data_IF_297968176652
#
_entry.id   IF_297968176652
#
_cell.length_a   1.000
_cell.length_b   1.000
_cell.length_c   1.000
_cell.angle_alpha   90.00
_cell.angle_beta   90.00
_cell.angle_gamma   90.00
#
_symmetry.space_group_name_H-M   'P 1'
#
loop_
_entity.id
_entity.type
_entity.pdbx_description
1 polymer ?
#
# COMPACT_ATOMS: atom_id res chain seq x y z
N UNK A 1 9.39 21.10 26.56
CA UNK A 1 9.40 20.97 25.23
C UNK A 1 7.84 20.21 25.46
N UNK A 2 7.33 19.13 26.00
CA UNK A 2 5.85 18.45 26.01
C UNK A 2 5.25 19.62 27.03
N UNK A 3 5.71 20.35 27.29
CA UNK A 3 4.39 21.06 28.96
C UNK A 3 3.76 22.70 27.96
N UNK A 4 4.86 22.64 26.65
CA UNK A 4 4.20 23.80 25.81
C UNK A 4 3.29 23.02 25.05
N UNK A 5 3.36 22.11 24.52
CA UNK A 5 2.05 21.58 23.54
C UNK A 5 1.21 20.80 24.13
N UNK A 6 1.22 20.65 25.72
CA UNK A 6 0.18 19.85 26.28
C UNK A 6 -1.30 20.47 25.97
N UNK A 7 -1.41 22.15 26.26
CA UNK A 7 -2.73 22.52 26.04
C UNK A 7 -3.23 22.45 24.74
N UNK A 8 -2.49 22.69 23.72
CA UNK A 8 -2.47 22.45 22.22
C UNK A 8 -3.12 20.97 21.68
N UNK A 9 -2.24 20.10 22.49
CA UNK A 9 -2.61 18.71 22.66
C UNK A 9 -3.95 18.22 22.70
N UNK A 10 -4.34 18.99 24.07
CA UNK A 10 -5.99 18.21 24.60
C UNK A 10 -6.59 18.94 24.27
N UNK A 11 -6.27 20.20 23.09
CA UNK A 11 -7.71 20.86 22.69
C UNK A 11 -7.59 20.20 21.33
N UNK A 12 -6.98 19.53 20.98
CA UNK A 12 -6.96 18.97 19.28
C UNK A 12 -7.58 17.54 19.40
N UNK A 13 -8.00 17.24 20.68
CA UNK A 13 -8.49 15.54 20.80
C UNK A 13 -9.66 15.14 21.28
N UNK A 14 -10.58 17.00 21.15
CA UNK A 14 -12.00 16.58 21.31
C UNK A 14 -12.99 15.90 20.27
N UNK A 15 -14.17 15.42 20.58
CA UNK A 15 -14.92 14.75 19.84
C UNK A 15 -15.36 15.71 19.17
N UNK A 16 -15.52 17.03 19.20
CA UNK A 16 -15.98 18.20 18.55
C UNK A 16 -15.73 18.14 17.27
N UNK A 17 -13.81 18.38 17.64
CA UNK A 17 -12.98 18.50 16.38
C UNK A 17 -12.91 17.05 15.64
N UNK A 18 -12.70 16.05 16.01
CA UNK A 18 -12.46 15.02 15.55
C UNK A 18 -13.51 14.04 14.98
N UNK A 19 -14.77 14.52 15.32
CA UNK A 19 -15.63 14.03 14.38
C UNK A 19 -16.27 15.30 13.46
N UNK A 20 -16.14 16.18 13.60
CA UNK A 20 -16.62 17.35 13.00
C UNK A 20 -17.07 16.92 11.34
N UNK A 21 -18.38 18.07 11.27
CA UNK A 21 -19.19 17.54 10.19
C UNK A 21 -17.92 17.76 8.79
N UNK A 22 -17.21 18.98 8.90
CA UNK A 22 -16.83 19.85 7.55
C UNK A 22 -15.24 18.85 7.98
N UNK A 23 -15.18 18.65 6.21
CA UNK A 23 -14.24 17.94 6.17
C UNK A 23 -12.92 18.41 6.45
N UNK A 24 -12.61 19.43 5.84
CA UNK A 24 -11.33 20.95 5.90
C UNK A 24 -10.78 21.07 7.42
N UNK A 25 -11.86 20.59 8.34
CA UNK A 25 -11.99 21.17 9.66
C UNK A 25 -10.48 19.80 10.23
N UNK A 26 -11.61 18.49 10.17
CA UNK A 26 -10.80 17.20 9.93
C UNK A 26 -9.51 16.93 9.72
N UNK A 27 -9.02 17.42 8.03
CA UNK A 27 -7.52 17.73 7.89
C UNK A 27 -7.14 18.09 8.61
N UNK A 28 -7.22 19.61 8.82
CA UNK A 28 -6.57 21.12 9.72
C UNK A 28 -6.32 19.76 11.08
N UNK A 29 -7.06 19.38 11.73
CA UNK A 29 -7.10 18.71 12.86
C UNK A 29 -5.92 18.10 13.02
N UNK A 30 -6.31 17.05 11.92
CA UNK A 30 -5.76 15.78 11.93
C UNK A 30 -3.56 16.47 11.80
N UNK A 31 -3.63 17.28 10.64
CA UNK A 31 -2.54 17.70 10.60
C UNK A 31 -1.74 18.60 11.31
N UNK A 32 -2.39 19.13 12.18
CA UNK A 32 -1.62 19.39 13.55
C UNK A 32 -1.17 18.18 14.26
N UNK A 33 -2.12 17.43 14.42
CA UNK A 33 -1.64 16.12 15.71
C UNK A 33 -0.68 15.19 15.05
N UNK A 34 -0.61 15.28 13.49
CA UNK A 34 0.20 14.53 13.08
C UNK A 34 1.78 15.02 12.89
N UNK A 35 2.05 16.59 13.44
CA UNK A 35 3.12 17.38 13.28
C UNK A 35 3.40 17.16 14.77
N UNK A 36 2.10 17.09 15.74
CA UNK A 36 2.25 16.79 17.10
C UNK A 36 3.18 15.36 17.52
N UNK A 37 2.59 14.53 16.30
CA UNK A 37 3.06 13.01 17.00
C UNK A 37 4.65 13.23 16.38
N UNK A 38 4.97 13.65 15.41
CA UNK A 38 6.05 13.76 14.43
C UNK A 38 7.27 14.84 15.86
N UNK A 39 6.94 15.90 16.34
CA UNK A 39 7.66 16.17 17.14
C UNK A 39 7.88 15.52 19.13
N UNK A 40 6.65 15.01 19.08
CA UNK A 40 7.10 13.51 20.42
C UNK A 40 7.78 12.53 20.43
N UNK A 41 8.09 11.69 19.22
CA UNK A 41 8.54 10.73 18.44
C UNK A 41 9.56 10.52 19.27
N UNK A 42 10.11 9.47 20.30
CA UNK A 42 9.49 7.73 19.99
C UNK A 42 8.12 7.92 20.86
N UNK A 43 7.67 9.12 21.82
CA UNK A 43 6.84 8.66 22.61
C UNK A 43 5.12 9.18 21.95
N UNK A 44 4.06 8.54 22.37
CA UNK A 44 2.97 8.80 21.60
C UNK A 44 2.11 9.78 22.75
N UNK A 45 2.05 10.72 21.59
CA UNK A 45 1.35 12.36 22.18
C UNK A 45 0.21 12.00 22.93
N UNK A 46 -1.18 10.64 22.53
CA UNK A 46 -1.85 10.69 23.32
C UNK A 46 -1.51 9.44 23.63
N UNK A 47 -2.80 8.91 25.12
CA UNK A 47 -2.92 7.66 25.32
C UNK A 47 -3.50 6.44 24.12
N UNK A 48 -3.61 5.37 24.44
CA UNK A 48 -4.08 4.29 23.12
C UNK A 48 -5.25 4.51 22.59
N UNK A 49 -6.25 4.78 23.52
CA UNK A 49 -7.56 4.85 23.25
C UNK A 49 -7.73 6.05 22.39
N UNK A 50 -7.69 7.06 22.74
CA UNK A 50 -7.22 8.24 21.49
C UNK A 50 -6.66 8.34 20.16
N UNK A 51 -5.53 7.42 20.72
CA UNK A 51 -4.27 7.41 19.59
C UNK A 51 -5.00 6.32 18.72
N UNK A 52 -6.50 5.61 18.69
CA UNK A 52 -6.68 4.75 18.30
C UNK A 52 -7.91 5.61 16.98
N UNK A 53 -9.08 6.42 18.05
CA UNK A 53 -9.47 7.33 17.48
C UNK A 53 -8.95 8.52 16.06
N UNK A 54 -7.92 8.70 16.72
CA UNK A 54 -6.80 9.81 15.50
C UNK A 54 -6.45 9.03 14.22
N UNK A 55 -6.08 7.35 14.75
CA UNK A 55 -6.09 6.61 13.28
C UNK A 55 -7.16 6.02 12.95
N UNK A 56 -8.40 6.63 12.94
CA UNK A 56 -9.46 6.22 12.10
C UNK A 56 -9.68 7.49 11.00
N UNK A 57 -9.46 8.72 12.16
CA UNK A 57 -9.72 9.44 11.44
C UNK A 57 -8.68 9.80 9.97
N UNK A 58 -7.59 9.06 10.41
CA UNK A 58 -6.44 9.05 9.56
C UNK A 58 -7.02 8.48 8.02
N UNK A 59 -7.33 7.67 8.46
CA UNK A 59 -7.64 6.46 7.15
C UNK A 59 -8.83 7.29 6.65
N UNK A 60 -9.72 7.64 7.68
CA UNK A 60 -10.49 8.45 6.64
C UNK A 60 -10.70 9.76 5.45
N UNK A 61 -9.58 10.70 6.41
CA UNK A 61 -8.98 11.40 5.65
C UNK A 61 -7.73 11.10 4.16
N UNK A 62 -7.35 10.31 4.73
CA UNK A 62 -6.65 9.70 3.13
C UNK A 62 -7.85 8.89 2.55
N UNK A 63 -9.26 8.94 2.35
CA UNK A 63 -10.05 8.76 0.88
C UNK A 63 -9.74 9.93 0.36
N UNK A 64 -9.36 11.00 0.94
CA UNK A 64 -9.85 12.18 -0.13
C UNK A 64 -8.76 12.59 -0.87
N UNK A 65 -7.59 11.61 -0.62
CA UNK A 65 -6.72 11.60 -2.10
C UNK A 65 -6.79 11.43 -3.00
N UNK A 66 -7.92 10.64 -3.39
CA UNK A 66 -8.88 10.54 -4.81
C UNK A 66 -9.58 12.05 -5.03
N UNK A 67 -9.67 13.13 -4.55
CA UNK A 67 -9.93 14.52 -4.80
C UNK A 67 -8.47 15.75 -4.87
N UNK A 68 -7.76 14.97 -6.03
CA UNK A 68 -6.58 15.76 -6.33
C UNK A 68 -6.97 17.41 -6.60
N UNK A 69 -8.30 17.86 -6.87
CA UNK A 69 -9.09 19.31 -7.03
C UNK A 69 -9.33 20.32 -5.74
N UNK A 70 -9.25 19.68 -4.65
CA UNK A 70 -9.62 20.12 -2.96
C UNK A 70 -8.65 20.77 -2.92
N UNK A 71 -8.92 21.31 -2.00
CA UNK A 71 -8.25 22.53 -1.55
C UNK A 71 -7.56 21.99 -0.63
N UNK A 72 -7.89 21.02 0.30
CA UNK A 72 -7.10 20.24 1.96
C UNK A 72 -5.88 19.16 0.90
N UNK A 73 -5.98 19.07 -0.25
CA UNK A 73 -4.74 17.83 -0.88
C UNK A 73 -3.53 18.03 -0.65
N UNK A 74 -2.94 19.10 -0.92
CA UNK A 74 -1.77 19.28 -0.08
C UNK A 74 -1.51 18.86 0.98
N UNK A 75 -2.53 19.08 2.43
CA UNK A 75 -2.25 18.71 3.50
C UNK A 75 -2.64 17.17 3.57
N UNK A 76 -3.36 16.72 2.96
CA UNK A 76 -3.52 15.09 2.79
C UNK A 76 -2.23 14.19 2.52
N UNK A 77 -1.60 14.57 1.68
CA UNK A 77 0.03 14.93 0.80
C UNK A 77 0.63 15.04 2.31
N UNK A 78 0.82 15.76 2.66
CA UNK A 78 1.66 15.82 3.97
C UNK A 78 1.44 15.00 5.12
N UNK A 79 0.05 14.69 5.64
CA UNK A 79 -0.37 13.81 6.36
C UNK A 79 0.12 12.52 6.29
N UNK A 80 0.16 11.58 4.78
CA UNK A 80 0.28 11.18 4.54
C UNK A 80 2.08 10.84 4.31
N UNK A 81 2.86 11.34 4.26
CA UNK A 81 4.11 11.45 3.88
C UNK A 81 4.70 11.56 4.93
N UNK A 82 3.92 12.32 6.57
CA UNK A 82 4.08 12.40 7.59
C UNK A 82 4.00 10.92 8.07
N UNK A 83 2.89 10.50 7.92
CA UNK A 83 3.01 8.93 8.74
C UNK A 83 3.79 8.30 8.52
N UNK A 84 4.25 8.07 7.19
CA UNK A 84 5.24 7.20 6.35
C UNK A 84 6.54 7.28 6.83
N UNK A 85 6.86 8.69 7.09
CA UNK A 85 8.11 8.97 7.78
C UNK A 85 8.57 8.15 8.92
N UNK A 86 7.89 8.88 9.79
CA UNK A 86 7.59 9.00 11.30
C UNK A 86 6.82 7.23 12.02
N UNK A 87 6.76 6.24 10.82
CA UNK A 87 6.50 5.18 11.03
C UNK A 87 5.07 5.32 11.97
N UNK A 88 4.48 5.85 12.09
CA UNK A 88 2.94 5.52 12.54
C UNK A 88 1.73 4.13 12.14
N UNK A 89 2.12 3.50 11.45
CA UNK A 89 1.47 2.41 10.90
C UNK A 89 2.34 1.19 11.79
N UNK A 90 3.29 1.83 12.57
CA UNK A 90 3.46 0.26 13.86
C UNK A 90 2.69 0.71 14.76
N UNK A 91 2.69 1.63 15.29
CA UNK A 91 2.07 1.79 16.32
C UNK A 91 0.51 1.42 16.16
N UNK A 92 0.04 1.47 15.14
CA UNK A 92 -1.48 0.90 14.94
C UNK A 92 -1.14 -0.74 14.82
N UNK A 93 -0.11 -1.15 14.73
CA UNK A 93 -0.17 -2.85 14.71
C UNK A 93 0.19 -2.68 16.48
N UNK A 94 1.23 -2.26 16.94
CA UNK A 94 1.03 -2.35 18.65
C UNK A 94 -0.48 -1.90 19.62
N UNK A 95 -0.69 -1.18 18.68
CA UNK A 95 -2.64 -1.06 19.18
C UNK A 95 -3.44 -2.05 19.02
N UNK A 96 -3.11 -3.17 18.10
CA UNK A 96 -3.93 -4.03 17.49
C UNK A 96 -5.08 -3.40 16.90
N UNK A 97 -5.07 -2.71 15.96
CA UNK A 97 -5.88 -1.81 15.09
C UNK A 97 -5.87 -2.87 13.49
N UNK A 98 -6.12 -4.23 13.70
CA UNK A 98 -6.15 -4.86 12.57
C UNK A 98 -7.32 -4.57 11.30
N UNK A 99 -8.22 -4.00 11.61
CA UNK A 99 -9.47 -3.71 10.79
C UNK A 99 -9.40 -2.60 10.30
N UNK A 100 -8.59 -1.56 11.09
CA UNK A 100 -8.36 -0.21 10.58
C UNK A 100 -7.18 0.08 9.25
N UNK A 101 -5.78 -1.04 10.11
CA UNK A 101 -4.87 -1.30 8.71
C UNK A 101 -5.32 -1.93 7.37
N UNK A 102 -6.31 -2.76 7.40
CA UNK A 102 -7.20 -3.57 5.97
C UNK A 102 -8.14 -2.31 5.29
N UNK A 103 -8.52 -1.83 6.22
CA UNK A 103 -9.28 -0.42 5.79
C UNK A 103 -8.32 0.91 5.07
N UNK A 104 -7.00 1.45 6.05
CA UNK A 104 -6.17 1.69 4.91
C UNK A 104 -5.42 1.24 3.88
N UNK A 105 -5.48 -0.48 3.81
CA UNK A 105 -4.77 -0.95 2.77
C UNK A 105 -6.05 -0.76 1.79
N UNK A 106 -7.36 -1.07 1.43
CA UNK A 106 -8.33 -0.84 0.66
C UNK A 106 -8.36 0.51 0.71
N UNK A 107 -8.26 1.69 1.41
CA UNK A 107 -8.14 3.08 0.93
C UNK A 107 -7.39 3.41 -0.03
N UNK A 108 -5.80 3.34 0.17
CA UNK A 108 -4.77 3.18 -0.93
C UNK A 108 -4.87 2.47 -2.15
N UNK A 109 -5.53 1.31 -2.45
CA UNK A 109 -5.40 0.85 -3.50
C UNK A 109 -6.89 1.79 -4.31
N UNK A 110 -7.67 1.94 -3.38
CA UNK A 110 -9.01 2.67 -3.73
C UNK A 110 -8.78 4.26 -4.76
N UNK A 111 -7.70 4.98 -3.92
CA UNK A 111 -7.18 6.54 -3.67
C UNK A 111 -6.45 6.45 -4.92
N UNK A 112 -4.89 5.63 -4.70
CA UNK A 112 -4.37 5.85 -6.25
C UNK A 112 -4.40 6.04 -7.30
N UNK A 113 -3.86 6.74 -7.82
CA UNK A 113 -3.77 7.42 -9.18
C UNK A 113 -2.53 7.56 -9.97
N UNK A 114 -2.76 7.82 -11.16
CA UNK A 114 -1.76 8.70 -11.74
C UNK A 114 -1.75 10.13 -11.83
N UNK A 115 -2.88 10.63 -11.05
CA UNK A 115 -2.42 12.15 -11.11
C UNK A 115 -2.16 12.38 -9.57
N UNK A 116 -1.62 11.09 -8.93
CA UNK A 116 -0.55 11.90 -7.88
C UNK A 116 0.86 12.23 -8.17
N UNK A 117 1.39 13.46 -7.15
CA UNK A 117 2.35 12.97 -7.34
C UNK A 117 3.14 11.74 -6.70
N UNK A 118 5.06 12.08 -7.38
CA UNK A 118 5.26 10.29 -6.90
C UNK A 118 5.19 9.94 -5.35
N UNK A 119 5.50 11.08 -4.60
CA UNK A 119 5.83 10.87 -3.36
C UNK A 119 4.15 10.43 -2.53
N UNK A 120 3.52 10.48 -2.82
CA UNK A 120 1.78 9.83 -2.49
C UNK A 120 2.09 8.36 -2.66
N UNK A 121 2.62 8.15 -4.36
CA UNK A 121 3.09 6.45 -4.61
C UNK A 121 4.17 5.90 -3.26
N UNK A 122 4.89 6.34 -3.49
CA UNK A 122 5.97 6.15 -2.30
C UNK A 122 5.77 5.72 -0.97
N UNK A 123 5.09 6.73 -0.40
CA UNK A 123 4.51 6.81 1.22
C UNK A 123 3.41 5.82 1.08
N UNK A 124 2.61 5.62 0.29
CA UNK A 124 1.96 4.23 0.54
C UNK A 124 2.54 2.71 0.17
N UNK A 125 3.37 3.18 -0.49
CA UNK A 125 4.23 1.54 -0.65
C UNK A 125 5.24 1.56 1.02
N UNK A 126 5.55 2.65 1.42
CA UNK A 126 6.49 2.33 2.24
C UNK A 126 5.41 1.46 3.47
N UNK A 127 4.17 2.86 3.91
CA UNK A 127 3.63 2.17 4.72
C UNK A 127 3.17 0.65 4.71
N UNK A 128 2.83 0.17 3.45
CA UNK A 128 1.94 -0.99 3.34
C UNK A 128 3.42 -1.98 3.23
N UNK A 129 4.23 -1.90 2.98
CA UNK A 129 5.42 -2.42 3.05
C UNK A 129 5.74 -2.96 4.52
N UNK A 130 6.01 -1.47 5.49
CA UNK A 130 5.90 -1.81 6.76
C UNK A 130 5.36 -2.93 7.41
N UNK A 131 3.98 -2.31 6.93
CA UNK A 131 2.69 -2.90 8.17
C UNK A 131 3.11 -4.41 7.83
N UNK A 132 3.73 -5.22 6.34
CA UNK A 132 3.80 -6.21 6.46
C UNK A 132 4.90 -7.23 6.82
N UNK A 133 5.82 -6.05 6.92
CA UNK A 133 7.18 -6.57 7.22
C UNK A 133 6.77 -7.03 8.97
N UNK A 134 6.62 -6.24 9.53
CA UNK A 134 6.78 -6.29 10.96
C UNK A 134 5.39 -6.76 11.85
N UNK A 135 4.81 -7.04 10.55
CA UNK A 135 3.15 -7.97 11.22
C UNK A 135 3.93 -9.39 12.00
N UNK A 136 3.32 -9.70 13.06
CA UNK A 136 4.25 -11.23 14.20
C UNK A 136 3.14 -12.35 13.12
N UNK A 137 1.81 -11.90 12.48
CA UNK A 137 1.00 -13.09 11.88
C UNK A 137 0.15 -11.97 10.75
N UNK A 138 -0.04 -12.75 9.22
CA UNK A 138 -0.70 -12.05 8.32
C UNK A 138 -2.48 -12.80 7.94
N UNK A 139 -3.16 -11.61 8.54
CA UNK A 139 -4.65 -12.10 8.35
C UNK A 139 -5.38 -12.29 6.83
N UNK A 140 -5.96 -12.98 6.86
CA UNK A 140 -6.43 -13.18 5.12
C UNK A 140 -7.07 -12.14 5.09
N UNK A 141 -7.80 -10.86 5.94
CA UNK A 141 -8.64 -10.28 5.51
C UNK A 141 -7.57 -9.17 5.22
N UNK A 142 -6.40 -8.92 5.46
CA UNK A 142 -5.42 -7.95 5.13
C UNK A 142 -4.91 -8.43 3.47
N UNK A 143 -4.18 -9.98 3.46
CA UNK A 143 -3.79 -10.12 2.17
C UNK A 143 -4.99 -10.18 1.31
N UNK A 144 -6.09 -10.20 1.67
CA UNK A 144 -7.19 -10.12 0.65
C UNK A 144 -6.93 -9.15 -0.71
N UNK A 145 -6.81 -7.89 -0.30
CA UNK A 145 -6.96 -6.44 -1.06
C UNK A 145 -5.62 -6.36 -1.63
N UNK A 146 -4.56 -7.21 -1.00
CA UNK A 146 -3.56 -6.97 -1.82
C UNK A 146 -3.21 -8.35 -2.29
N UNK A 147 -3.78 -9.12 -2.27
CA UNK A 147 -3.74 -10.44 -3.90
C UNK A 147 -4.53 -10.05 -4.72
N UNK A 148 -6.06 -9.17 -4.59
CA UNK A 148 -6.90 -8.62 -5.28
C UNK A 148 -6.61 -7.22 -6.34
N UNK A 149 -5.60 -6.62 -6.14
CA UNK A 149 -5.13 -5.69 -6.42
C UNK A 149 -3.99 -6.16 -7.76
N UNK A 150 -3.56 -7.08 -7.44
CA UNK A 150 -2.72 -7.56 -8.67
C UNK A 150 -3.03 -9.08 -9.71
N UNK A 151 -4.52 -8.60 -9.32
CA UNK A 151 -5.50 -10.12 -10.06
C UNK A 151 -4.80 -8.96 -11.58
N UNK A 152 -5.02 -10.34 -12.66
CA UNK A 152 -4.59 -9.42 -14.46
C UNK A 152 -5.27 -8.84 -14.93
N UNK A 153 -6.99 -8.73 -14.37
CA UNK A 153 -7.81 -7.97 -14.86
C UNK A 153 -7.49 -6.35 -14.75
N UNK A 154 -6.68 -5.99 -13.38
CA UNK A 154 -6.30 -4.99 -13.10
C UNK A 154 -5.07 -4.21 -13.61
N UNK A 155 -4.70 -5.07 -13.76
CA UNK A 155 -3.22 -4.46 -15.00
C UNK A 155 -3.91 -3.56 -15.83
N UNK A 156 -4.81 -3.40 -16.14
CA UNK A 156 -5.67 -3.14 -17.50
C UNK A 156 -6.70 -1.87 -16.47
N UNK A 157 -7.27 -2.38 -16.01
CA UNK A 157 -8.35 -1.51 -15.44
C UNK A 157 -7.67 -0.28 -13.91
N UNK A 158 -7.22 -0.98 -13.10
CA UNK A 158 -6.47 0.20 -12.65
C UNK A 158 -4.77 -0.14 -12.48
N UNK A 159 -4.15 0.19 -13.55
CA UNK A 159 -2.53 0.25 -13.40
C UNK A 159 -1.76 0.41 -12.27
N UNK A 160 -2.13 1.52 -11.82
CA UNK A 160 -1.41 2.22 -10.40
C UNK A 160 -1.60 2.05 -9.58
N UNK A 161 -2.56 1.05 -8.95
CA UNK A 161 -3.17 0.10 -7.92
C UNK A 161 -2.53 -1.23 -8.43
N UNK A 162 -1.89 -1.56 -9.16
CA UNK A 162 -2.34 -3.27 -9.25
C UNK A 162 -0.20 -2.38 -9.21
N UNK A 163 0.11 -2.15 -9.86
CA UNK A 163 1.86 -1.48 -9.81
C UNK A 163 2.30 -1.31 -8.35
N UNK A 164 1.39 -0.66 -7.49
CA UNK A 164 1.51 -0.65 -6.18
C UNK A 164 1.17 -1.97 -5.64
N UNK A 165 0.40 -2.82 -5.82
CA UNK A 165 0.16 -4.23 -4.98
C UNK A 165 1.70 -5.00 -5.48
N UNK A 166 1.89 -4.52 -6.89
CA UNK A 166 3.26 -5.48 -6.97
C UNK A 166 4.29 -5.34 -6.29
N UNK A 167 4.71 -4.15 -5.97
CA UNK A 167 5.76 -3.47 -5.72
C UNK A 167 6.02 -3.70 -4.05
N UNK A 168 4.63 -3.89 -3.48
CA UNK A 168 4.47 -3.61 -2.07
C UNK A 168 4.44 -5.87 -1.58
N UNK A 169 3.91 -6.43 -2.44
CA UNK A 169 4.25 -8.13 -2.59
C UNK A 169 6.15 -8.52 -2.82
N UNK A 170 6.32 -7.45 -3.62
CA UNK A 170 8.09 -8.16 -4.19
C UNK A 170 8.34 -7.54 -3.25
N UNK A 171 9.07 -6.61 -2.26
CA UNK A 171 9.52 -5.75 -1.23
C UNK A 171 8.53 -6.84 -0.18
N UNK A 172 8.10 -7.40 -0.09
CA UNK A 172 7.55 -7.76 1.25
C UNK A 172 7.61 -9.88 1.41
N UNK A 173 8.79 -10.43 -0.40
CA UNK A 173 8.09 -11.57 -0.65
C UNK A 173 8.50 -12.92 0.10
N UNK A 174 9.33 -12.41 1.38
CA UNK A 174 10.32 -13.40 2.25
C UNK A 174 8.82 -13.42 3.63
N UNK A 175 8.42 -12.42 3.95
CA UNK A 175 7.45 -12.56 5.11
C UNK A 175 5.73 -13.12 4.13
N UNK A 176 5.09 -12.61 3.39
CA UNK A 176 4.35 -13.34 2.50
C UNK A 176 4.05 -14.92 2.20
N UNK A 177 5.23 -15.19 1.39
CA UNK A 177 5.70 -16.52 0.93
C UNK A 177 5.27 -17.91 2.39
N UNK A 178 4.86 -17.97 3.25
CA UNK A 178 4.32 -19.25 3.76
C UNK A 178 2.71 -18.62 3.97
N UNK A 179 2.10 -17.57 4.06
CA UNK A 179 0.78 -16.90 3.63
C UNK A 179 0.06 -17.72 2.79
N UNK A 180 1.01 -17.22 1.30
CA UNK A 180 0.53 -17.29 -0.27
C UNK A 180 0.58 -19.02 -0.07
N UNK A 181 1.39 -19.87 0.45
CA UNK A 181 1.69 -21.28 -0.06
C UNK A 181 0.33 -21.85 0.94
N UNK A 182 -0.66 -21.26 1.87
CA UNK A 182 -1.42 -21.31 3.02
C UNK A 182 -2.82 -21.23 2.12
N UNK A 183 -2.58 -20.41 1.95
CA UNK A 183 -4.10 -19.16 0.90
C UNK A 183 -4.34 -20.35 -0.32
N UNK A 184 -3.39 -20.91 -1.09
CA UNK A 184 -3.16 -22.01 -2.27
C UNK A 184 -3.66 -23.16 -1.78
N UNK A 185 -2.81 -23.85 -0.76
CA UNK A 185 -3.34 -25.15 -0.12
C UNK A 185 -4.81 -25.44 -0.07
N UNK A 186 -5.33 -24.23 0.52
CA UNK A 186 -6.82 -24.19 1.33
C UNK A 186 -7.78 -23.76 0.07
N UNK A 187 -7.06 -22.90 -0.91
CA UNK A 187 -8.69 -23.18 -1.64
C UNK A 187 -7.90 -24.72 -3.29
N UNK A 188 -6.80 -25.10 -2.90
CA UNK A 188 -6.39 -26.64 -3.44
C UNK A 188 -7.28 -27.40 -2.66
N UNK A 189 -7.54 -27.62 -1.52
CA UNK A 189 -8.22 -28.64 -0.64
C UNK A 189 -9.83 -28.22 -1.12
N UNK A 190 -10.20 -27.15 -1.28
CA UNK A 190 -11.53 -26.91 -1.81
C UNK A 190 -11.83 -27.53 -2.74
N UNK A 191 -10.57 -27.88 -3.55
CA UNK A 191 -11.21 -28.50 -5.40
C UNK A 191 -10.56 -30.22 -5.24
N UNK A 192 -11.00 -30.12 -4.36
CA UNK A 192 -10.22 -32.23 -4.54
C UNK A 192 -11.48 -33.13 -4.50
N UNK A 193 -11.66 -32.87 -5.74
CA UNK A 193 -12.61 -34.36 -6.01
C UNK A 193 -11.53 -34.36 -7.90
N UNK A 194 -10.33 -34.50 -7.53
CA UNK A 194 -9.57 -35.66 -8.42
C UNK A 194 -8.72 -36.58 -7.68
N UNK A 195 -8.96 -37.78 -8.11
CA UNK A 195 -8.40 -39.02 -7.44
C UNK A 195 -6.95 -39.23 -7.22
N UNK A 196 -6.51 -40.18 -6.69
CA UNK A 196 -5.04 -40.55 -6.10
C UNK A 196 -4.68 -40.81 -7.90
N UNK A 197 -3.39 -40.92 -7.89
CA UNK A 197 -2.08 -42.17 -8.08
C UNK A 197 -0.72 -41.73 -7.66
N UNK A 198 -0.37 -42.95 -6.58
CA UNK A 198 1.68 -43.52 -6.71
C UNK A 198 2.51 -42.35 -6.61
N UNK A 199 3.26 -42.00 -5.50
CA UNK A 199 4.35 -42.15 -5.44
C UNK A 199 5.54 -42.49 -6.29
N UNK A 200 6.59 -41.57 -6.18
CA UNK A 200 7.93 -42.19 -6.43
C UNK A 200 8.56 -41.30 -7.94
N UNK A 201 8.70 -40.41 -7.54
CA UNK A 201 9.44 -39.32 -8.50
C UNK A 201 9.92 -37.57 -7.96
N UNK A 202 11.30 -37.20 -7.98
CA UNK A 202 11.75 -36.02 -7.29
C UNK A 202 10.73 -35.14 -7.84
N UNK A 203 10.13 -34.24 -7.02
CA UNK A 203 9.05 -32.92 -6.77
C UNK A 203 9.95 -31.86 -7.44
N UNK A 204 10.33 -31.32 -8.39
CA UNK A 204 10.66 -30.32 -9.09
C UNK A 204 9.99 -29.12 -9.06
N UNK A 205 9.09 -29.00 -7.52
CA UNK A 205 8.31 -27.82 -7.19
C UNK A 205 8.83 -26.58 -7.39
N UNK A 206 9.04 -26.25 -9.14
CA UNK A 206 8.97 -24.61 -9.17
C UNK A 206 7.42 -24.41 -9.35
N UNK A 207 7.43 -23.50 -8.23
CA UNK A 207 5.92 -22.87 -7.40
C UNK A 207 5.23 -22.33 -8.88
N UNK A 208 4.37 -22.88 -9.58
CA UNK A 208 3.75 -22.57 -10.69
C UNK A 208 2.19 -21.87 -9.65
N UNK A 209 2.51 -20.71 -8.90
CA UNK A 209 1.48 -19.81 -8.54
C UNK A 209 2.25 -18.45 -9.51
N UNK A 210 0.67 -18.35 -10.40
CA UNK A 210 1.66 -17.02 -11.43
C UNK A 210 1.58 -18.12 -12.75
N UNK A 211 0.45 -18.33 -13.54
CA UNK A 211 0.65 -18.62 -14.84
C UNK A 211 0.63 -17.50 -15.82
N UNK A 212 0.61 -16.32 -15.16
CA UNK A 212 0.44 -15.27 -15.97
C UNK A 212 0.97 -14.04 -15.65
N UNK A 213 2.10 -14.11 -14.69
CA UNK A 213 3.27 -12.95 -14.54
C UNK A 213 4.16 -13.79 -15.99
N UNK A 214 4.58 -13.59 -17.14
CA UNK A 214 5.42 -13.70 -18.26
C UNK A 214 6.73 -12.71 -17.26
N UNK A 215 7.62 -12.98 -16.65
CA UNK A 215 8.69 -12.43 -16.33
C UNK A 215 9.60 -12.93 -17.64
N UNK A 216 9.28 -12.28 -18.79
CA UNK A 216 10.48 -11.95 -19.55
C UNK A 216 11.87 -12.09 -19.45
N UNK A 217 12.76 -12.91 -18.72
CA UNK A 217 14.54 -12.54 -18.79
C UNK A 217 14.63 -12.92 -20.05
N UNK A 218 15.15 -11.12 -20.54
CA UNK A 218 15.97 -11.54 -21.73
C UNK A 218 17.09 -10.93 -20.90
N UNK A 219 18.13 -11.57 -20.69
CA UNK A 219 19.63 -11.10 -20.89
C UNK A 219 20.02 -11.21 -22.24
N UNK A 220 20.35 -10.03 -23.00
CA UNK A 220 21.36 -9.60 -23.91
C UNK A 220 21.96 -8.58 -23.84
N UNK A 221 23.06 -8.42 -23.87
CA UNK A 221 24.45 -7.65 -23.93
C UNK A 221 23.86 -6.61 -25.16
N UNK A 222 23.93 -5.40 -25.06
CA UNK A 222 24.27 -4.45 -26.03
C UNK A 222 25.17 -3.06 -25.81
N UNK A 223 26.47 -3.13 -26.06
CA UNK A 223 27.29 -2.23 -26.26
C UNK A 223 26.63 -1.22 -26.56
N UNK A 224 27.31 0.01 -26.28
CA UNK A 224 27.13 1.39 -26.98
C UNK A 224 27.59 1.16 -27.74
N UNK A 225 26.86 1.87 -29.16
CA UNK A 225 28.20 2.56 -30.38
C UNK A 225 26.28 3.41 -31.32
N UNK A 226 26.42 4.33 -30.98
CA UNK A 226 25.72 5.75 -32.31
C UNK A 226 27.24 5.94 -32.94
N UNK A 227 26.99 6.24 -34.47
CA UNK A 227 25.98 7.32 -34.78
C UNK A 227 24.89 6.94 -35.98
N UNK A 228 24.48 7.94 -35.94
CA UNK A 228 23.04 7.49 -37.33
C UNK A 228 23.67 7.84 -39.00
N UNK A 229 23.00 7.39 -39.94
CA UNK A 229 21.98 7.71 -40.92
C UNK A 229 21.57 6.97 -41.49
N UNK A 230 20.27 7.73 -41.91
CA UNK A 230 19.33 7.74 -43.10
C UNK A 230 19.03 6.19 -43.82
N UNK A 231 17.95 5.77 -43.89
CA UNK A 231 17.11 5.52 -45.22
C UNK A 231 15.60 5.87 -45.24
N UNK A 232 15.33 6.88 -46.14
CA UNK A 232 13.91 6.89 -46.50
C UNK A 232 12.71 5.51 -47.49
N UNK A 233 11.94 5.25 -47.08
CA UNK A 233 10.95 4.20 -47.96
C UNK A 233 10.78 4.72 -49.08
N UNK A 234 11.13 4.51 -49.96
CA UNK A 234 10.13 5.10 -51.29
C UNK A 234 9.71 3.58 -51.88
N UNK A 235 8.56 3.11 -51.76
CA UNK A 235 7.46 2.48 -52.45
C UNK A 235 7.39 2.98 -53.77
N UNK A 236 7.89 2.50 -54.69
CA UNK A 236 6.63 2.35 -56.21
C UNK A 236 7.26 1.25 -56.93
N UNK A 237 6.40 0.68 -57.46
CA UNK A 237 6.08 -0.06 -58.69
C UNK A 237 6.79 -0.34 -59.69
N UNK A 238 6.47 -1.56 -60.65
CA UNK A 238 6.87 -1.36 -62.16
C UNK A 238 7.13 -2.21 -62.56
N UNK A 239 6.87 -3.16 -63.36
CA UNK A 239 6.93 -4.10 -64.21
C UNK A 239 8.49 -5.35 -64.28
#
# INVERSE_FOLDING_TARGET
MHDALLHSMNALITDELLSHAEMDVKVSVLSCITEITRITTPDAPYDDEKMKEVFQLTVIVFENLSHVSSHCYMKVISILNTVAKVKSCLLMLDLECDALVVDMFQTFFKTISANHPHDVFSAMETIMTMVIDESDNISLDLLSPLLASVRKENETVSPISWKLGEKVITNCVVKLQPYLQEAVCSIGVASNTFCATKVGQPMDATFKFVEDFTILEEDKVVSFSSPIPHIEFIISEQV
#
